data_IF_731201295175
#
_entry.id   IF_731201295175
#
_cell.length_a   1.000
_cell.length_b   1.000
_cell.length_c   1.000
_cell.angle_alpha   90.00
_cell.angle_beta   90.00
_cell.angle_gamma   90.00
#
_symmetry.space_group_name_H-M   'P 1'
#
loop_
_entity.id
_entity.type
_entity.pdbx_description
1 polymer ?
#
# COMPACT_ATOMS: atom_id res chain seq x y z
N UNK A 1 -63.54 0.42 10.75
CA UNK A 1 -62.64 0.07 11.72
C UNK A 1 -61.56 -0.97 10.86
N UNK A 2 -61.49 -1.94 9.95
CA UNK A 2 -60.89 -2.69 9.31
C UNK A 2 -60.09 -1.94 8.71
N UNK A 3 -60.57 -0.24 7.73
CA UNK A 3 -60.05 0.21 6.77
C UNK A 3 -58.42 1.03 7.70
N UNK A 4 -58.71 1.95 8.40
CA UNK A 4 -57.71 2.14 9.62
C UNK A 4 -57.03 1.54 9.91
N UNK A 5 -56.96 0.08 10.43
CA UNK A 5 -56.28 -1.21 10.65
C UNK A 5 -55.08 -0.98 9.86
N UNK A 6 -55.78 -1.20 8.64
CA UNK A 6 -54.89 -1.73 7.07
C UNK A 6 -53.82 -0.06 7.04
N UNK A 7 -54.42 0.74 6.77
CA UNK A 7 -53.77 1.85 7.08
C UNK A 7 -52.40 2.41 8.23
N UNK A 8 -52.81 1.89 9.41
CA UNK A 8 -51.70 1.88 10.38
C UNK A 8 -50.94 0.99 10.36
N UNK A 9 -51.28 -0.06 9.74
CA UNK A 9 -50.14 -1.20 9.30
C UNK A 9 -49.02 -0.80 8.37
N UNK A 10 -49.70 -0.44 7.35
CA UNK A 10 -49.10 0.35 6.43
C UNK A 10 -47.74 1.46 6.86
N UNK A 11 -48.75 2.35 7.16
CA UNK A 11 -47.55 3.19 8.05
C UNK A 11 -46.72 2.52 8.93
N UNK A 12 -47.06 1.33 9.81
CA UNK A 12 -45.62 0.83 10.16
C UNK A 12 -44.85 0.23 9.72
N UNK A 13 -45.49 -0.46 8.18
CA UNK A 13 -43.94 -0.87 7.74
C UNK A 13 -43.15 0.30 6.88
N UNK A 14 -43.83 0.76 6.52
CA UNK A 14 -43.14 2.32 5.40
C UNK A 14 -42.08 2.47 6.52
N UNK A 15 -42.88 3.12 7.77
CA UNK A 15 -41.67 3.46 9.01
C UNK A 15 -40.59 2.67 9.26
N UNK A 16 -40.98 1.60 9.15
CA UNK A 16 -39.77 0.11 9.57
C UNK A 16 -38.78 0.27 8.02
N UNK A 17 -39.79 -0.01 6.77
CA UNK A 17 -38.34 -0.14 5.82
C UNK A 17 -37.60 1.08 5.71
N UNK A 18 -37.82 2.72 5.85
CA UNK A 18 -37.33 4.05 5.81
C UNK A 18 -36.48 3.70 7.10
N UNK A 19 -36.36 3.56 8.13
CA UNK A 19 -35.71 2.96 9.32
C UNK A 19 -34.58 1.97 8.70
N UNK A 20 -34.61 0.80 8.44
CA UNK A 20 -33.56 0.10 7.72
C UNK A 20 -32.90 0.73 5.98
N UNK A 21 -34.12 1.20 5.38
CA UNK A 21 -32.80 1.80 4.44
C UNK A 21 -32.17 3.68 4.81
N UNK A 22 -32.69 4.61 6.00
CA UNK A 22 -32.04 5.23 6.63
C UNK A 22 -30.68 4.35 7.52
N UNK A 23 -31.00 3.30 8.03
CA UNK A 23 -29.53 2.92 8.56
C UNK A 23 -28.47 1.84 7.53
N UNK A 24 -28.67 1.61 6.57
CA UNK A 24 -28.01 0.95 5.44
C UNK A 24 -27.05 2.65 5.01
N UNK A 25 -27.97 3.50 4.68
CA UNK A 25 -27.29 4.86 3.63
C UNK A 25 -26.37 5.26 4.80
N UNK A 26 -26.55 4.85 6.34
CA UNK A 26 -25.73 5.88 6.87
C UNK A 26 -24.40 4.64 6.80
N UNK A 27 -24.33 3.44 6.94
CA UNK A 27 -23.50 2.61 7.05
C UNK A 27 -22.55 2.80 6.13
N UNK A 28 -23.03 2.57 4.65
CA UNK A 28 -22.62 3.24 3.49
C UNK A 28 -21.98 4.54 3.36
N UNK A 29 -22.43 5.79 3.65
CA UNK A 29 -21.93 6.88 4.39
C UNK A 29 -20.55 6.98 5.30
N UNK A 30 -20.44 5.99 6.49
CA UNK A 30 -19.55 5.69 6.99
C UNK A 30 -17.95 5.63 6.35
N UNK A 31 -18.24 3.84 5.53
CA UNK A 31 -17.64 3.25 4.69
C UNK A 31 -16.90 4.12 3.88
N UNK A 32 -17.58 4.87 3.17
CA UNK A 32 -17.23 6.00 2.09
C UNK A 32 -16.52 6.65 2.43
N UNK A 33 -16.49 7.72 3.63
CA UNK A 33 -16.18 8.38 4.34
C UNK A 33 -14.17 8.05 5.22
N UNK A 34 -14.29 6.91 5.13
CA UNK A 34 -12.50 6.03 5.79
C UNK A 34 -11.52 6.37 4.62
N UNK A 35 -10.85 7.04 5.04
CA UNK A 35 -9.72 7.25 3.92
C UNK A 35 -8.54 5.96 4.06
N UNK A 36 -8.57 6.06 2.31
CA UNK A 36 -7.60 4.31 1.93
C UNK A 36 -6.63 4.10 2.86
N UNK A 37 -6.35 3.48 3.47
CA UNK A 37 -4.77 3.70 4.37
C UNK A 37 -3.84 2.48 2.83
N UNK A 38 -2.68 2.62 2.94
CA UNK A 38 -1.77 2.45 2.00
C UNK A 38 -0.43 2.26 3.05
N UNK A 39 0.52 1.31 2.76
CA UNK A 39 1.51 0.93 3.81
C UNK A 39 2.88 1.23 2.49
N UNK A 40 3.60 2.16 2.95
CA UNK A 40 4.90 2.55 2.37
C UNK A 40 6.04 1.71 2.56
N UNK A 41 6.19 0.42 2.54
CA UNK A 41 7.65 -0.01 3.02
C UNK A 41 8.79 0.60 2.07
N UNK A 42 9.49 1.02 2.71
CA UNK A 42 11.18 1.17 2.45
C UNK A 42 12.19 -0.16 3.12
N UNK A 43 12.27 -0.29 1.65
CA UNK A 43 13.12 -1.86 1.97
C UNK A 43 14.58 -1.17 2.86
N UNK A 44 14.99 -2.39 3.83
CA UNK A 44 16.09 -2.45 4.62
C UNK A 44 16.03 -1.09 5.75
N UNK A 45 17.08 -0.94 6.39
CA UNK A 45 17.02 -0.05 6.93
C UNK A 45 17.92 -0.27 8.54
N UNK A 46 18.75 0.78 9.10
CA UNK A 46 19.07 0.82 10.32
C UNK A 46 20.83 -0.26 9.98
N UNK A 47 21.10 -1.39 10.41
CA UNK A 47 22.35 -2.28 10.52
C UNK A 47 22.05 -2.69 8.50
N UNK A 48 21.20 -3.28 8.20
CA UNK A 48 20.59 -3.41 6.67
C UNK A 48 21.28 -2.25 5.88
N UNK A 49 21.92 -1.89 4.82
CA UNK A 49 22.37 -0.84 4.21
C UNK A 49 21.88 -1.70 2.46
N UNK A 50 21.11 -2.88 2.76
CA UNK A 50 20.67 -2.99 1.08
C UNK A 50 22.01 -2.86 0.34
N UNK A 51 21.79 -3.13 -1.20
CA UNK A 51 22.49 -3.05 -2.15
C UNK A 51 23.87 -1.69 -1.82
N UNK A 52 24.83 -2.07 -2.00
CA UNK A 52 26.00 -0.87 -2.11
C UNK A 52 26.05 -0.30 -3.18
N UNK A 53 25.49 0.65 -3.81
CA UNK A 53 25.88 1.40 -5.21
C UNK A 53 27.06 2.28 -5.33
N UNK A 54 26.86 3.09 -6.45
CA UNK A 54 28.40 3.45 -6.70
C UNK A 54 28.81 4.59 -5.83
N UNK A 55 29.92 5.17 -5.49
CA UNK A 55 30.31 6.18 -4.29
C UNK A 55 29.78 5.80 -3.00
N UNK A 56 28.93 4.49 -2.91
CA UNK A 56 28.60 3.99 -1.50
C UNK A 56 27.61 4.40 -1.33
N UNK A 57 26.75 4.75 -2.30
CA UNK A 57 25.43 4.80 -2.43
C UNK A 57 24.93 3.65 -1.24
N UNK A 58 23.76 3.92 -0.08
CA UNK A 58 23.53 2.61 0.53
C UNK A 58 21.91 2.92 -0.18
N UNK A 59 21.51 1.59 -0.63
CA UNK A 59 20.31 1.23 -1.06
C UNK A 59 18.70 1.60 0.39
N UNK A 60 19.29 1.43 1.01
CA UNK A 60 18.33 1.92 2.09
C UNK A 60 17.82 3.18 2.19
N UNK A 61 18.95 4.85 1.94
CA UNK A 61 18.85 5.87 2.15
C UNK A 61 17.93 5.87 1.18
N UNK A 62 18.23 5.74 -0.40
CA UNK A 62 17.44 5.71 -1.62
C UNK A 62 16.02 5.40 -1.34
N UNK A 63 15.50 4.02 -0.60
CA UNK A 63 14.54 3.59 -0.20
C UNK A 63 13.94 4.50 0.38
N UNK A 64 14.19 5.27 1.71
CA UNK A 64 13.76 6.12 1.90
C UNK A 64 13.20 7.69 1.69
N UNK A 65 14.09 7.77 0.72
CA UNK A 65 14.18 9.19 0.12
C UNK A 65 12.98 8.98 -0.75
N UNK A 66 12.91 7.82 -1.53
CA UNK A 66 11.46 7.61 -2.25
C UNK A 66 10.35 7.67 -1.80
N UNK A 67 10.42 6.92 -0.48
CA UNK A 67 9.37 6.46 0.09
C UNK A 67 8.47 7.96 0.93
N UNK A 68 9.55 8.64 1.62
CA UNK A 68 8.64 10.07 2.15
C UNK A 68 8.32 10.55 0.53
N UNK A 69 9.05 10.73 -0.01
CA UNK A 69 8.24 11.57 -1.57
C UNK A 69 6.98 10.46 -1.88
N UNK A 70 6.91 9.03 -1.90
CA UNK A 70 5.54 8.84 -2.12
C UNK A 70 4.40 8.88 -1.43
N UNK A 71 4.77 9.25 -0.02
CA UNK A 71 3.84 9.36 0.93
C UNK A 71 3.27 10.39 1.01
N UNK A 72 4.48 11.54 0.70
CA UNK A 72 3.92 13.14 0.34
C UNK A 72 2.92 13.44 -0.22
N UNK A 73 3.12 12.72 -1.86
CA UNK A 73 2.22 12.65 -2.93
C UNK A 73 1.26 11.73 -2.54
N UNK A 74 1.15 10.35 -1.80
CA UNK A 74 -0.21 10.00 -1.48
C UNK A 74 -1.39 10.73 -0.95
N UNK A 75 -0.71 11.58 0.12
CA UNK A 75 -1.53 11.84 1.40
C UNK A 75 -2.26 13.26 0.45
N UNK A 76 -1.62 14.06 -0.23
CA UNK A 76 -2.33 14.57 -1.29
C UNK A 76 -3.21 14.64 -2.29
N UNK A 77 -3.09 13.08 -2.31
CA UNK A 77 -4.46 12.56 -2.75
C UNK A 77 -5.67 11.94 -1.71
N UNK A 78 -5.74 12.28 -0.76
CA UNK A 78 -6.12 12.21 0.64
C UNK A 78 -6.14 10.67 0.95
N UNK A 79 -5.39 10.16 0.65
CA UNK A 79 -5.03 8.57 1.27
C UNK A 79 -4.31 8.43 2.73
N UNK A 80 -4.45 7.87 3.84
CA UNK A 80 -3.65 7.68 5.28
C UNK A 80 -2.40 6.95 4.54
N UNK A 81 -1.19 7.22 4.80
CA UNK A 81 -0.23 6.40 4.67
C UNK A 81 -0.11 5.91 5.92
N UNK A 82 0.95 4.96 6.05
CA UNK A 82 1.83 3.84 6.94
C UNK A 82 2.94 3.76 6.23
N UNK A 83 4.17 4.30 7.09
CA UNK A 83 5.35 3.89 6.56
C UNK A 83 5.77 3.01 7.19
N UNK A 84 6.77 1.51 7.08
CA UNK A 84 7.20 0.58 7.56
C UNK A 84 8.62 1.35 8.44
N UNK A 85 9.30 2.43 7.72
CA UNK A 85 10.05 3.56 8.53
C UNK A 85 9.99 4.96 8.09
N UNK A 86 10.50 5.85 8.74
CA UNK A 86 10.20 7.10 8.72
C UNK A 86 11.56 7.72 8.58
N UNK A 87 12.81 6.69 9.55
CA UNK A 87 14.09 7.57 9.91
C UNK A 87 14.97 6.31 8.94
N UNK A 88 15.94 6.56 9.51
CA UNK A 88 17.37 4.80 8.98
C UNK A 88 16.85 4.36 10.51
N UNK A 89 16.27 3.48 10.69
CA UNK A 89 16.13 1.83 11.74
C UNK A 89 15.30 0.94 11.44
N UNK A 90 15.65 0.00 11.47
CA UNK A 90 15.31 -1.10 11.31
C UNK A 90 13.86 -1.67 12.43
N UNK A 91 13.12 -2.53 12.28
CA UNK A 91 12.26 -2.88 13.32
C UNK A 91 12.50 -4.24 14.03
N UNK A 92 13.93 -4.43 14.11
CA UNK A 92 14.26 -5.48 15.35
C UNK A 92 14.78 -4.74 16.10
N UNK A 93 14.74 -5.57 17.31
CA UNK A 93 14.88 -5.03 18.42
C UNK A 93 16.77 -5.24 19.09
N UNK A 94 17.79 -4.65 19.57
CA UNK A 94 19.00 -4.83 19.58
C UNK A 94 19.57 -5.63 20.35
N UNK A 95 18.67 -6.47 21.05
CA UNK A 95 19.09 -8.04 21.31
C UNK A 95 18.85 -9.24 20.47
N UNK A 96 18.13 -8.65 19.25
CA UNK A 96 17.66 -10.19 18.49
C UNK A 96 19.33 -10.65 18.12
N UNK A 97 18.92 -11.66 18.33
CA UNK A 97 20.07 -12.51 17.76
C UNK A 97 20.09 -13.00 15.98
N UNK A 98 19.09 -12.36 15.34
CA UNK A 98 18.66 -12.40 13.68
C UNK A 98 17.76 -11.52 13.59
N UNK A 99 18.31 -10.24 13.45
CA UNK A 99 17.93 -8.88 13.30
C UNK A 99 17.09 -8.47 11.95
N UNK A 100 17.61 -9.33 10.69
CA UNK A 100 17.27 -9.29 9.49
C UNK A 100 15.73 -10.27 9.53
N UNK A 101 15.88 -11.67 10.12
CA UNK A 101 14.53 -11.80 9.97
C UNK A 101 13.60 -10.87 10.77
N UNK A 102 13.96 -10.48 12.40
CA UNK A 102 12.77 -10.11 12.70
C UNK A 102 12.96 -8.93 12.08
N UNK A 103 13.44 -7.71 11.48
CA UNK A 103 12.80 -6.86 10.57
C UNK A 103 11.66 -7.09 9.60
N UNK A 104 12.12 -8.46 8.98
CA UNK A 104 11.13 -8.76 8.10
C UNK A 104 9.98 -9.19 8.51
N UNK A 105 9.47 -10.55 9.44
CA UNK A 105 8.91 -10.47 10.83
C UNK A 105 7.98 -9.19 10.57
N UNK A 106 8.52 -8.51 11.46
CA UNK A 106 7.49 -6.98 11.86
C UNK A 106 7.42 -6.15 10.86
N UNK A 107 7.44 -6.13 9.79
CA UNK A 107 7.06 -5.87 8.60
C UNK A 107 5.75 -5.94 7.97
N UNK A 108 5.72 -7.59 7.80
CA UNK A 108 5.06 -8.43 7.74
C UNK A 108 3.60 -8.29 8.88
N UNK A 109 3.82 -8.25 9.40
CA UNK A 109 3.08 -8.11 10.93
C UNK A 109 2.20 -6.45 10.85
N UNK A 110 3.28 -5.52 11.11
CA UNK A 110 2.55 -3.97 10.12
C UNK A 110 1.68 -4.46 9.13
N UNK A 111 1.88 -5.02 8.02
CA UNK A 111 1.31 -4.61 7.27
C UNK A 111 -0.17 -5.44 7.24
N UNK A 112 0.11 -6.86 7.93
CA UNK A 112 -1.27 -7.23 8.24
C UNK A 112 -2.32 -6.85 9.44
N UNK A 113 -1.80 -6.21 10.64
CA UNK A 113 -2.42 -5.29 11.17
C UNK A 113 -2.73 -3.90 10.80
N UNK A 114 -2.65 -3.64 9.87
CA UNK A 114 -2.79 -2.45 9.26
C UNK A 114 -4.13 -2.50 8.18
N UNK A 115 -4.32 -3.85 7.56
CA UNK A 115 -4.54 -3.84 6.31
C UNK A 115 -5.23 -3.62 5.61
N UNK A 116 -4.04 -2.78 4.80
CA UNK A 116 -4.45 -1.48 4.04
C UNK A 116 -4.87 -2.52 2.55
N UNK A 117 -5.83 -1.06 2.10
CA UNK A 117 -6.12 -1.42 0.49
C UNK A 117 -4.74 -1.50 -0.79
N UNK A 118 -3.66 -1.21 -0.24
CA UNK A 118 -2.31 -1.22 -0.90
C UNK A 118 -1.40 -1.67 -0.26
N UNK A 119 -0.38 -2.49 -0.25
CA UNK A 119 1.47 -2.46 0.40
C UNK A 119 1.98 -2.01 -0.94
N UNK A 120 3.09 -1.40 -0.92
CA UNK A 120 3.73 -0.90 -1.69
C UNK A 120 5.24 -1.33 -1.22
N UNK A 121 6.12 -1.73 -2.11
CA UNK A 121 7.70 -2.01 -1.15
C UNK A 121 8.55 -1.34 -2.36
N UNK A 122 9.69 -0.46 -1.61
CA UNK A 122 10.60 0.10 -2.28
C UNK A 122 11.83 -0.63 -2.19
N UNK A 123 12.49 -0.92 -3.54
CA UNK A 123 13.66 -1.64 -3.67
C UNK A 123 14.92 -0.75 -4.34
N UNK A 124 15.96 -0.67 -4.67
CA UNK A 124 16.81 -0.88 -5.67
C UNK A 124 17.25 -2.48 -5.64
N UNK A 125 17.05 -2.46 -6.78
CA UNK A 125 17.69 -3.99 -7.33
C UNK A 125 19.16 -3.82 -7.95
N UNK A 126 20.07 -4.41 -7.54
CA UNK A 126 21.58 -4.56 -8.27
C UNK A 126 21.39 -5.92 -9.39
N UNK A 127 22.18 -5.95 -10.98
CA UNK A 127 22.17 -6.86 -11.58
C UNK A 127 23.92 -7.10 -12.10
N UNK A 128 24.23 -7.94 -12.54
CA UNK A 128 25.82 -8.19 -12.65
C UNK A 128 26.04 -7.19 -13.85
N UNK A 129 24.46 -7.49 -15.06
CA UNK A 129 24.72 -6.91 -16.39
C UNK A 129 24.29 -5.18 -16.29
N UNK A 130 25.99 -4.41 -16.74
CA UNK A 130 25.16 -2.95 -16.16
C UNK A 130 24.15 -2.43 -17.09
N UNK A 131 24.35 -3.25 -18.37
CA UNK A 131 23.19 -2.80 -19.52
C UNK A 131 21.41 -3.16 -19.22
N UNK A 132 21.55 -3.58 -17.97
CA UNK A 132 20.00 -3.94 -17.26
C UNK A 132 19.73 -2.75 -16.76
N UNK A 133 18.94 -2.00 -17.12
CA UNK A 133 18.47 -0.60 -16.08
C UNK A 133 16.99 -0.14 -16.23
N UNK A 134 16.50 0.51 -15.61
CA UNK A 134 15.24 0.89 -15.79
C UNK A 134 14.82 0.28 -14.32
N UNK A 135 13.25 1.24 -14.53
CA UNK A 135 12.05 0.21 -13.30
C UNK A 135 11.91 -0.85 -13.84
N UNK A 136 11.39 -1.97 -12.53
CA UNK A 136 10.92 -2.96 -12.81
C UNK A 136 9.72 -3.05 -11.65
N UNK A 137 8.60 -3.65 -11.93
CA UNK A 137 7.38 -3.70 -10.68
C UNK A 137 7.25 -5.17 -10.81
N UNK A 138 7.23 -6.18 -9.50
CA UNK A 138 6.40 -7.17 -9.05
C UNK A 138 5.43 -7.01 -8.78
N UNK A 139 4.38 -8.09 -8.90
CA UNK A 139 2.96 -7.91 -8.12
C UNK A 139 3.37 -9.66 -7.25
N UNK A 140 2.00 -9.69 -6.60
CA UNK A 140 2.25 -11.25 -6.25
C UNK A 140 1.44 -11.74 -7.08
N UNK A 141 1.79 -13.01 -7.79
CA UNK A 141 1.12 -14.04 -9.05
C UNK A 141 -0.17 -13.89 -8.75
N UNK A 142 -0.95 -14.55 -7.89
CA UNK A 142 -2.40 -14.70 -7.40
C UNK A 142 -3.04 -13.51 -6.98
N UNK A 143 -2.65 -11.73 -7.14
CA UNK A 143 -3.33 -11.45 -7.06
C UNK A 143 -3.70 -9.94 -8.56
N UNK A 144 -4.89 -10.36 -8.91
CA UNK A 144 -5.11 -9.75 -10.31
C UNK A 144 -5.29 -8.28 -10.48
N UNK A 145 -5.97 -7.54 -9.02
CA UNK A 145 -5.80 -6.38 -9.58
C UNK A 145 -4.18 -5.95 -8.40
N UNK A 146 -3.52 -6.91 -8.21
CA UNK A 146 -2.35 -6.32 -8.00
C UNK A 146 -1.24 -6.60 -9.57
N UNK A 147 -1.88 -7.23 -10.56
CA UNK A 147 -1.06 -7.28 -11.64
C UNK A 147 -1.67 -5.97 -12.27
N UNK A 148 -3.09 -5.60 -12.76
CA UNK A 148 -3.48 -4.39 -13.26
C UNK A 148 -3.12 -3.27 -13.29
N UNK A 149 -2.35 -3.19 -11.42
CA UNK A 149 -2.16 -1.87 -10.98
C UNK A 149 -0.72 -2.04 -11.45
N UNK A 150 0.50 -3.02 -11.12
CA UNK A 150 1.65 -2.99 -11.13
C UNK A 150 2.14 -3.21 -12.96
N UNK A 151 1.28 -3.43 -13.75
CA UNK A 151 1.17 -2.93 -15.07
C UNK A 151 1.10 -1.41 -15.30
N UNK A 152 0.36 -1.19 -14.93
CA UNK A 152 -0.18 0.68 -15.03
C UNK A 152 0.90 1.46 -14.48
N UNK A 153 1.47 1.25 -13.67
CA UNK A 153 2.69 1.80 -12.52
C UNK A 153 3.72 1.49 -12.99
N UNK A 154 4.21 0.42 -13.74
CA UNK A 154 5.25 -0.35 -14.99
C UNK A 154 5.40 0.61 -15.77
N UNK A 155 4.31 0.87 -17.20
CA UNK A 155 4.19 1.50 -17.64
C UNK A 155 4.54 2.75 -17.88
N UNK A 156 4.04 3.27 -17.05
CA UNK A 156 4.00 4.90 -16.37
C UNK A 156 5.36 5.59 -16.00
N UNK A 157 6.46 4.38 -15.19
CA UNK A 157 7.40 4.42 -14.89
C UNK A 157 8.50 4.38 -16.39
N UNK A 158 8.20 3.70 -17.21
CA UNK A 158 8.92 3.26 -18.43
C UNK A 158 8.92 4.23 -19.28
N UNK A 159 7.59 4.97 -19.57
CA UNK A 159 7.25 6.55 -20.32
C UNK A 159 7.78 7.54 -19.32
N UNK A 160 7.49 7.52 -18.44
CA UNK A 160 7.98 9.19 -17.06
C UNK A 160 9.70 8.97 -17.09
N UNK A 161 10.16 7.55 -17.59
CA UNK A 161 12.12 7.91 -17.49
C UNK A 161 12.26 7.54 -19.00
N UNK A 162 11.55 7.41 -19.60
CA UNK A 162 12.12 7.43 -21.30
C UNK A 162 13.27 6.04 -21.35
N UNK A 163 12.79 4.87 -20.74
CA UNK A 163 13.11 3.76 -20.87
C UNK A 163 13.61 3.28 -22.61
N UNK A 164 14.65 2.99 -22.91
CA UNK A 164 15.27 2.68 -24.09
C UNK A 164 14.55 0.95 -24.30
N UNK A 165 14.41 0.87 -23.07
CA UNK A 165 14.40 -1.15 -23.29
C UNK A 165 13.11 -1.40 -21.79
N UNK A 166 11.96 -0.83 -22.50
CA UNK A 166 10.69 -1.09 -21.23
C UNK A 166 10.68 -2.35 -21.02
N UNK A 167 10.50 -2.31 -19.71
CA UNK A 167 9.95 -3.64 -19.26
C UNK A 167 8.40 -3.90 -18.82
N UNK A 168 8.02 -5.11 -18.50
CA UNK A 168 7.14 -5.66 -18.44
C UNK A 168 6.69 -5.89 -16.40
N UNK A 169 5.39 -5.63 -15.64
CA UNK A 169 5.24 -6.19 -14.93
C UNK A 169 5.64 -7.97 -14.66
N UNK A 170 6.05 -7.93 -13.59
CA UNK A 170 6.14 -9.42 -13.21
C UNK A 170 5.65 -10.20 -11.72
N UNK A 171 5.04 -11.22 -12.06
CA UNK A 171 4.45 -11.74 -10.40
C UNK A 171 5.30 -13.14 -10.32
#
# INVERSE_FOLDING_TARGET
MKKHIVELIMGCLLLICFYYLSREAAAVSVEMNQKQVIVVDCGHGGMDPGMIGIDGLKEKDVNLAIGLKVKSALEKKDFQVVMTRETDVGLYDEDSNNKKVQDMQKRIFLIQEVKPVLAVSIHQNSYEDSGVKGPQVFYYRDSVKGEELAEIIQEKMNDYLEVERPRQAKG
#
